data_IF_856818587200
#
_entry.id   IF_856818587200
#
_cell.length_a   1.000
_cell.length_b   1.000
_cell.length_c   1.000
_cell.angle_alpha   90.00
_cell.angle_beta   90.00
_cell.angle_gamma   90.00
#
_symmetry.space_group_name_H-M   'P 1'
#
loop_
_entity.id
_entity.type
_entity.pdbx_description
1 polymer ?
#
# COMPACT_ATOMS: atom_id res chain seq x y z
N UNK A 1 11.19 38.12 -39.94
CA UNK A 1 10.19 37.40 -38.96
C UNK A 1 11.18 36.61 -37.72
N UNK A 2 11.41 37.01 -36.60
CA UNK A 2 11.96 36.60 -35.43
C UNK A 2 11.46 37.24 -34.38
N UNK A 3 10.84 38.07 -33.96
CA UNK A 3 10.36 38.79 -32.80
C UNK A 3 9.85 38.01 -32.24
N UNK A 4 8.54 36.98 -32.83
CA UNK A 4 7.20 36.52 -32.32
C UNK A 4 7.85 34.95 -31.18
N UNK A 5 8.96 34.50 -32.05
CA UNK A 5 9.64 33.14 -31.29
C UNK A 5 10.34 33.48 -30.16
N UNK A 6 11.00 34.81 -29.97
CA UNK A 6 11.76 34.98 -28.58
C UNK A 6 10.20 35.53 -27.42
N UNK A 7 9.46 35.85 -27.98
CA UNK A 7 8.39 36.17 -26.76
C UNK A 7 7.53 35.12 -26.31
N UNK A 8 7.49 33.96 -27.11
CA UNK A 8 6.82 32.74 -26.83
C UNK A 8 7.48 32.52 -25.99
N UNK A 9 8.97 32.29 -26.17
CA UNK A 9 9.74 31.46 -25.21
C UNK A 9 9.87 32.17 -23.69
N UNK A 10 9.43 32.97 -24.21
CA UNK A 10 9.61 34.11 -22.73
C UNK A 10 8.34 33.70 -21.76
N UNK A 11 7.54 33.97 -22.62
CA UNK A 11 5.89 33.20 -21.95
C UNK A 11 6.06 31.62 -21.11
N UNK A 12 6.13 31.31 -22.17
CA UNK A 12 6.61 29.38 -21.95
C UNK A 12 7.67 29.59 -20.93
N UNK A 13 8.74 30.73 -20.22
CA UNK A 13 9.81 30.67 -19.60
C UNK A 13 9.14 31.14 -18.00
N UNK A 14 8.35 32.07 -18.54
CA UNK A 14 7.87 32.47 -17.08
C UNK A 14 6.75 31.80 -16.38
N UNK A 15 5.95 31.03 -17.27
CA UNK A 15 4.76 30.06 -16.72
C UNK A 15 5.59 28.58 -16.52
N UNK A 16 6.57 28.63 -16.69
CA UNK A 16 7.27 26.81 -15.90
C UNK A 16 7.85 27.78 -14.56
N UNK A 17 8.26 28.86 -14.36
CA UNK A 17 8.41 29.66 -13.42
C UNK A 17 7.72 29.14 -12.31
N UNK A 18 6.77 29.92 -13.01
CA UNK A 18 5.15 30.22 -11.87
C UNK A 18 4.71 29.08 -11.19
N UNK A 19 4.85 27.49 -11.92
CA UNK A 19 4.34 26.45 -11.88
C UNK A 19 5.29 25.79 -10.74
N UNK A 20 6.51 26.08 -11.08
CA UNK A 20 7.58 25.04 -10.19
C UNK A 20 7.59 25.93 -8.63
N UNK A 21 7.24 27.24 -8.59
CA UNK A 21 7.40 28.35 -7.36
C UNK A 21 5.93 27.71 -6.78
N UNK A 22 4.92 27.26 -7.44
CA UNK A 22 3.50 26.87 -7.11
C UNK A 22 3.82 25.17 -6.61
N UNK A 23 4.60 24.76 -7.17
CA UNK A 23 4.69 23.14 -6.31
C UNK A 23 5.38 22.84 -5.04
N UNK A 24 7.06 23.79 -5.44
CA UNK A 24 7.73 23.75 -4.06
C UNK A 24 6.82 24.76 -2.66
N UNK A 25 5.64 25.92 -2.96
CA UNK A 25 5.27 26.26 -1.97
C UNK A 25 3.58 25.53 -1.71
N UNK A 26 3.24 24.65 -2.28
CA UNK A 26 2.68 24.22 -2.14
C UNK A 26 2.67 23.31 -0.58
N UNK A 27 1.94 23.90 0.24
CA UNK A 27 1.95 22.84 1.92
C UNK A 27 1.96 21.52 1.48
N UNK A 28 3.03 20.77 1.31
CA UNK A 28 3.52 19.12 1.41
C UNK A 28 1.74 18.41 2.39
N UNK A 29 0.80 18.39 2.06
CA UNK A 29 -0.06 17.48 2.95
C UNK A 29 0.39 16.16 3.47
N UNK A 30 1.98 16.55 3.89
CA UNK A 30 2.14 15.20 4.91
C UNK A 30 0.79 14.49 5.19
N UNK A 31 -0.24 13.98 4.68
CA UNK A 31 -0.66 12.79 5.17
C UNK A 31 0.96 12.44 6.30
N UNK A 32 0.88 12.95 7.46
CA UNK A 32 1.58 12.13 8.93
C UNK A 32 0.66 11.04 8.64
N UNK A 33 0.79 9.90 8.10
CA UNK A 33 0.93 8.47 8.89
C UNK A 33 1.40 8.79 10.05
N UNK A 34 0.74 9.09 11.04
CA UNK A 34 1.33 9.28 12.35
C UNK A 34 1.79 8.02 12.81
N UNK A 35 3.29 8.08 12.78
CA UNK A 35 4.15 7.13 13.41
C UNK A 35 3.58 7.04 14.76
N UNK A 36 2.77 5.97 15.11
CA UNK A 36 2.17 5.17 16.04
C UNK A 36 3.35 4.37 17.01
N UNK A 37 4.27 4.94 17.75
CA UNK A 37 5.38 4.71 17.71
C UNK A 37 4.94 4.34 19.58
N UNK A 38 3.65 4.40 20.03
CA UNK A 38 3.58 3.86 21.43
C UNK A 38 1.77 3.47 21.37
N UNK A 39 1.66 2.00 20.58
CA UNK A 39 0.59 1.06 21.30
C UNK A 39 1.40 -0.25 20.87
N UNK A 40 2.64 -0.74 21.77
CA UNK A 40 2.46 -1.82 21.91
C UNK A 40 1.23 -2.41 23.23
N UNK A 41 -0.13 -2.41 22.87
CA UNK A 41 -1.44 -3.59 22.74
C UNK A 41 -0.43 -4.81 22.59
N UNK A 42 -0.45 -5.60 23.44
CA UNK A 42 0.19 -6.66 22.97
C UNK A 42 -1.72 -7.66 22.51
N UNK A 43 -2.01 -6.93 21.38
CA UNK A 43 -2.60 -7.90 21.14
C UNK A 43 -2.05 -9.51 20.88
N UNK A 44 -2.79 -10.41 20.85
CA UNK A 44 -2.13 -11.36 21.22
C UNK A 44 -1.74 -12.04 20.05
N UNK A 45 -0.07 -12.27 20.17
CA UNK A 45 0.59 -12.46 18.68
C UNK A 45 -0.15 -13.90 18.41
N UNK A 46 -0.90 -13.03 16.64
CA UNK A 46 -1.69 -14.51 16.26
C UNK A 46 -0.13 -15.48 15.90
N UNK A 47 -0.41 -16.45 16.23
CA UNK A 47 0.30 -17.42 15.90
C UNK A 47 0.43 -17.45 13.69
N UNK A 48 1.06 -17.59 13.28
CA UNK A 48 1.59 -17.60 12.01
C UNK A 48 0.38 -18.94 11.89
N UNK A 49 -0.36 -19.07 10.56
CA UNK A 49 -1.14 -20.08 10.19
C UNK A 49 -0.99 -20.86 8.85
N UNK A 50 -1.18 -22.14 9.19
CA UNK A 50 -1.20 -22.85 7.62
C UNK A 50 -2.29 -22.44 6.88
N UNK A 51 -2.41 -22.87 5.30
CA UNK A 51 -3.32 -22.39 4.35
C UNK A 51 -4.39 -22.94 4.67
N UNK A 52 -4.99 -23.99 5.25
CA UNK A 52 -6.18 -24.65 6.15
C UNK A 52 -6.43 -23.67 7.38
N UNK A 53 -6.14 -23.20 8.36
CA UNK A 53 -6.11 -22.44 9.17
C UNK A 53 -6.32 -21.34 8.92
N UNK A 54 -5.64 -20.44 7.60
CA UNK A 54 -6.29 -19.18 7.46
C UNK A 54 -7.44 -19.15 6.49
N UNK A 55 -7.44 -19.99 5.74
CA UNK A 55 -9.02 -20.30 4.98
C UNK A 55 -10.01 -20.35 5.55
N UNK A 56 -10.34 -21.17 6.79
CA UNK A 56 -11.22 -21.42 8.00
C UNK A 56 -11.69 -19.87 8.76
N UNK A 57 -10.42 -19.26 8.93
CA UNK A 57 -10.56 -17.70 9.44
C UNK A 57 -11.34 -16.67 8.53
N UNK A 58 -10.36 -16.86 7.11
CA UNK A 58 -11.09 -15.97 5.82
C UNK A 58 -12.65 -16.36 5.32
N UNK A 59 -13.07 -17.41 5.94
CA UNK A 59 -13.96 -18.25 5.07
C UNK A 59 -14.49 -18.29 4.04
N UNK A 60 -13.30 -18.49 3.45
CA UNK A 60 -13.42 -19.40 2.03
C UNK A 60 -12.40 -20.62 2.40
N UNK A 61 -11.86 -21.08 1.29
CA UNK A 61 -11.65 -23.01 0.74
C UNK A 61 -10.08 -22.50 0.67
N UNK A 62 -9.28 -23.89 1.09
CA UNK A 62 -8.16 -23.45 0.85
C UNK A 62 -7.32 -23.37 -0.76
N UNK A 63 -8.18 -23.81 -1.23
CA UNK A 63 -7.87 -23.50 -2.94
C UNK A 63 -7.59 -22.27 -3.25
N UNK A 64 -9.12 -21.62 -2.81
CA UNK A 64 -8.93 -19.61 -2.99
C UNK A 64 -8.10 -19.18 -2.42
N UNK A 65 -7.46 -19.57 -1.09
CA UNK A 65 -6.35 -18.87 -0.72
C UNK A 65 -5.28 -19.18 -1.32
N UNK A 66 -5.24 -20.22 -2.09
CA UNK A 66 -3.76 -20.94 -2.92
C UNK A 66 -3.90 -20.11 -4.45
N UNK A 67 -4.73 -20.32 -4.93
CA UNK A 67 -5.19 -19.48 -6.30
C UNK A 67 -5.02 -18.06 -5.99
N UNK A 68 -5.51 -17.21 -5.13
CA UNK A 68 -5.53 -15.80 -4.71
C UNK A 68 -3.71 -15.36 -4.27
N UNK A 69 -3.15 -16.64 -3.61
CA UNK A 69 -1.87 -16.53 -3.49
C UNK A 69 -0.69 -16.45 -4.72
N UNK A 70 -1.39 -17.17 -5.79
CA UNK A 70 -0.67 -17.69 -6.63
C UNK A 70 -0.84 -16.21 -7.99
N UNK A 71 -2.23 -15.70 -7.99
CA UNK A 71 -2.52 -15.12 -8.84
C UNK A 71 -2.45 -13.38 -8.58
N UNK A 72 -2.33 -13.10 -7.48
CA UNK A 72 -1.98 -11.80 -6.80
C UNK A 72 -0.43 -11.48 -6.71
N UNK A 73 -0.14 -10.30 -6.70
CA UNK A 73 1.33 -9.70 -6.20
C UNK A 73 1.04 -9.64 -4.62
N UNK A 74 2.16 -9.46 -3.78
CA UNK A 74 2.28 -9.72 -2.49
C UNK A 74 1.47 -8.42 -1.85
N UNK A 75 1.22 -7.78 -2.52
CA UNK A 75 0.23 -6.09 -1.45
C UNK A 75 -0.54 -6.39 -2.16
N UNK A 76 -1.19 -7.30 -2.88
CA UNK A 76 -2.63 -7.61 -3.23
C UNK A 76 -3.16 -8.64 -2.71
N UNK A 77 -2.67 -9.51 -2.77
CA UNK A 77 -2.82 -10.57 -1.80
C UNK A 77 -3.31 -10.02 -0.32
N UNK A 78 -2.12 -9.32 0.68
CA UNK A 78 -2.42 -8.38 1.55
C UNK A 78 -4.07 -7.84 1.97
N UNK A 79 -4.03 -7.28 1.22
CA UNK A 79 -5.36 -6.30 0.72
C UNK A 79 -6.59 -7.54 0.81
N UNK A 80 -6.56 -8.24 0.15
CA UNK A 80 -7.42 -9.75 -0.01
C UNK A 80 -8.01 -9.81 1.00
N UNK A 81 -6.60 -10.55 1.53
CA UNK A 81 -6.52 -11.32 3.24
C UNK A 81 -7.63 -10.05 4.26
N UNK A 82 -7.10 -8.81 3.75
CA UNK A 82 -7.61 -7.82 5.01
C UNK A 82 -8.74 -7.62 4.72
N UNK A 83 -9.38 -7.74 3.55
CA UNK A 83 -10.91 -7.74 3.05
C UNK A 83 -11.51 -8.46 3.83
N UNK A 84 -11.42 -10.04 4.10
CA UNK A 84 -12.06 -10.89 4.23
C UNK A 84 -11.91 -11.54 5.83
N UNK A 85 -11.09 -11.27 6.51
CA UNK A 85 -10.53 -11.01 7.68
C UNK A 85 -11.49 -10.26 8.67
N UNK A 86 -12.57 -10.79 9.23
CA UNK A 86 -13.35 -10.24 10.20
C UNK A 86 -12.52 -8.71 11.15
N UNK A 87 -11.24 -9.43 11.16
CA UNK A 87 -10.65 -8.71 12.41
C UNK A 87 -9.67 -7.51 11.59
N UNK A 88 -9.87 -7.27 10.56
CA UNK A 88 -9.14 -6.74 9.49
C UNK A 88 -7.54 -7.06 9.07
N UNK A 89 -7.47 -8.06 9.66
CA UNK A 89 -5.35 -8.76 9.44
C UNK A 89 -5.66 -8.88 7.58
N UNK A 90 -4.53 -8.31 7.54
CA UNK A 90 -4.04 -8.72 6.36
C UNK A 90 -2.74 -9.83 6.78
N UNK A 91 -2.59 -10.66 5.57
CA UNK A 91 -1.86 -11.89 6.12
C UNK A 91 -0.76 -12.27 4.85
N UNK A 92 0.54 -12.48 5.29
CA UNK A 92 1.60 -12.33 3.91
C UNK A 92 2.17 -13.47 4.05
N UNK A 93 2.31 -14.17 2.85
CA UNK A 93 2.75 -16.01 2.99
C UNK A 93 4.64 -15.35 2.77
N UNK A 94 5.09 -16.32 3.74
CA UNK A 94 6.51 -17.12 4.46
C UNK A 94 7.29 -17.51 3.56
N UNK A 95 7.71 -18.09 2.29
CA UNK A 95 8.36 -18.94 1.42
C UNK A 95 9.32 -19.93 2.62
N UNK A 96 9.99 -19.12 3.17
CA UNK A 96 10.70 -19.86 4.35
C UNK A 96 10.33 -20.82 5.33
N UNK A 97 9.27 -20.14 6.10
CA UNK A 97 8.29 -21.25 6.67
C UNK A 97 7.04 -21.98 6.26
N UNK A 98 6.39 -21.39 5.36
CA UNK A 98 5.43 -21.61 4.44
C UNK A 98 4.27 -21.83 5.41
N UNK A 99 4.48 -20.92 6.09
CA UNK A 99 3.07 -19.94 7.39
C UNK A 99 2.71 -18.75 6.43
N UNK A 100 1.49 -18.36 6.69
CA UNK A 100 0.77 -17.19 6.83
C UNK A 100 1.09 -15.92 7.88
N UNK A 101 1.88 -15.43 8.07
CA UNK A 101 2.16 -14.62 9.06
C UNK A 101 1.19 -13.03 9.01
N UNK A 102 0.70 -12.64 10.43
CA UNK A 102 -0.07 -11.72 10.88
C UNK A 102 0.28 -10.14 10.52
N UNK A 103 -0.29 -9.36 9.58
CA UNK A 103 0.28 -8.02 9.09
C UNK A 103 -0.50 -6.79 9.81
N UNK A 104 -0.37 -6.22 10.25
CA UNK A 104 -1.52 -5.16 10.67
C UNK A 104 -1.09 -3.64 9.95
#
# INVERSE_FOLDING_TARGET
MSCQTRHQVEQLTEAIIKIQDYLNNQPRRQKSYSNNSYVNKQTPRIQPLTEENLAKRLGVSEDSVREQRIKLPPPLFFAWCKGKDTSGIGWQFNAETGLYHPVT
#
